data_IF_714301127817
#
_entry.id   IF_714301127817
#
_cell.length_a   1.000
_cell.length_b   1.000
_cell.length_c   1.000
_cell.angle_alpha   90.00
_cell.angle_beta   90.00
_cell.angle_gamma   90.00
#
_symmetry.space_group_name_H-M   'P 1'
#
loop_
_entity.id
_entity.type
_entity.pdbx_description
1 polymer ?
#
# COMPACT_ATOMS: atom_id res chain seq x y z
N UNK A 1 -1.08 1.53 4.84
CA UNK A 1 -1.01 1.06 5.95
C UNK A 1 -2.06 0.17 6.35
N UNK A 2 -3.08 0.90 7.04
CA UNK A 2 -3.88 -0.02 7.79
C UNK A 2 -4.69 -1.40 6.91
N UNK A 3 -4.87 -1.09 5.72
CA UNK A 3 -5.05 -1.80 4.56
C UNK A 3 -4.23 -2.95 3.92
N UNK A 4 -3.19 -2.95 4.40
CA UNK A 4 -2.09 -3.64 3.65
C UNK A 4 -1.35 -4.57 4.84
N UNK A 5 -1.08 -4.05 5.82
CA UNK A 5 -0.38 -4.39 7.14
C UNK A 5 -1.26 -4.64 8.20
N UNK A 6 -2.25 -3.84 8.52
CA UNK A 6 -2.91 -4.14 9.98
C UNK A 6 -2.71 -3.00 10.93
N UNK A 7 -3.25 -3.34 11.91
CA UNK A 7 -2.66 -2.11 13.41
C UNK A 7 -1.81 -3.06 14.14
N UNK A 8 -1.90 -4.12 14.19
CA UNK A 8 -1.06 -5.13 15.56
C UNK A 8 -0.35 -6.14 14.30
N UNK A 9 0.99 -6.46 15.29
CA UNK A 9 1.61 -7.09 14.64
C UNK A 9 1.43 -8.99 14.81
N UNK A 10 1.48 -9.57 13.61
CA UNK A 10 0.80 -10.91 13.35
C UNK A 10 2.03 -11.80 13.18
N UNK A 11 1.75 -12.96 13.62
CA UNK A 11 2.39 -14.29 13.45
C UNK A 11 1.52 -14.50 11.90
N UNK A 12 2.90 -15.55 11.58
CA UNK A 12 2.00 -16.03 10.05
C UNK A 12 0.80 -16.97 10.04
N UNK A 13 -0.13 -17.48 11.35
CA UNK A 13 -1.27 -17.87 11.52
C UNK A 13 -2.06 -16.69 11.73
N UNK A 14 -2.02 -15.55 11.56
CA UNK A 14 -2.71 -14.63 11.72
C UNK A 14 -3.24 -14.05 12.87
N UNK A 15 -2.95 -14.46 14.09
CA UNK A 15 -2.74 -14.35 15.55
C UNK A 15 -1.34 -12.91 15.41
N UNK A 16 -2.02 -12.25 16.96
CA UNK A 16 -1.39 -11.09 17.40
C UNK A 16 0.06 -12.00 18.05
N UNK A 17 1.15 -11.36 17.61
CA UNK A 17 2.94 -12.09 18.24
C UNK A 17 2.39 -11.70 19.33
N UNK A 18 1.76 -10.82 20.32
CA UNK A 18 1.84 -10.95 21.71
C UNK A 18 0.09 -11.14 22.31
N UNK A 19 -0.57 -11.93 22.02
CA UNK A 19 -1.79 -12.03 22.65
C UNK A 19 -2.35 -11.08 23.99
N UNK A 20 -1.55 -10.87 24.81
CA UNK A 20 -2.18 -10.50 25.90
C UNK A 20 -1.68 -9.12 25.90
N UNK A 21 -0.47 -8.99 25.39
CA UNK A 21 -0.22 -7.60 25.02
C UNK A 21 0.15 -6.69 23.35
N UNK A 22 -1.17 -6.77 22.82
CA UNK A 22 -0.72 -6.89 21.32
C UNK A 22 -0.04 -5.39 21.07
N UNK A 23 1.28 -5.74 20.21
CA UNK A 23 1.85 -4.56 19.63
C UNK A 23 1.54 -3.99 18.41
N UNK A 24 1.96 -2.56 18.81
CA UNK A 24 1.50 -1.64 17.26
C UNK A 24 2.56 -1.94 16.11
N UNK A 25 2.27 -1.61 15.09
CA UNK A 25 2.02 -2.19 13.64
C UNK A 25 3.39 -0.75 12.86
N UNK A 26 2.49 0.36 13.61
CA UNK A 26 2.90 1.47 13.46
C UNK A 26 2.48 2.56 13.70
N UNK A 27 3.72 3.88 14.19
CA UNK A 27 2.99 4.54 15.43
C UNK A 27 2.65 6.09 13.86
N UNK A 28 2.34 7.51 15.28
CA UNK A 28 2.23 8.66 14.43
C UNK A 28 3.54 8.58 13.44
N UNK A 29 4.56 8.48 13.90
CA UNK A 29 5.82 9.48 13.04
C UNK A 29 6.01 8.14 11.87
N UNK A 30 5.81 6.87 11.80
CA UNK A 30 5.00 6.19 10.32
C UNK A 30 4.39 6.81 9.41
N UNK A 31 3.13 6.93 10.17
CA UNK A 31 2.11 7.87 9.15
C UNK A 31 2.51 9.58 9.14
N UNK A 32 3.13 9.85 9.40
CA UNK A 32 3.79 11.25 9.48
C UNK A 32 5.07 11.29 8.05
N UNK A 33 5.42 10.46 8.28
CA UNK A 33 6.96 10.22 7.14
C UNK A 33 6.10 9.40 5.87
N UNK A 34 5.15 8.29 5.88
CA UNK A 34 4.24 8.11 5.05
C UNK A 34 4.03 8.79 3.74
N UNK A 35 2.79 10.21 4.34
CA UNK A 35 2.10 10.77 4.19
C UNK A 35 2.74 11.91 3.20
N UNK A 36 4.52 12.02 3.64
CA UNK A 36 5.34 12.90 3.12
C UNK A 36 5.82 12.14 1.67
N UNK A 37 5.76 10.65 1.38
CA UNK A 37 5.54 9.69 -0.11
C UNK A 37 4.97 10.17 -0.82
N UNK A 38 3.53 11.07 -0.72
CA UNK A 38 2.51 11.50 -1.51
C UNK A 38 2.40 12.70 -1.84
N UNK A 39 3.26 13.68 -1.28
CA UNK A 39 3.57 15.29 -2.09
C UNK A 39 3.88 15.15 -2.95
N UNK A 40 3.30 16.51 -3.83
CA UNK A 40 3.64 16.33 -5.45
C UNK A 40 3.28 15.02 -6.49
N UNK A 41 2.15 14.77 -5.93
CA UNK A 41 1.04 14.04 -7.16
C UNK A 41 -0.30 14.93 -6.95
N UNK A 42 -0.56 15.54 -8.14
CA UNK A 42 -1.89 15.65 -8.56
C UNK A 42 -2.99 15.38 -9.83
N UNK A 43 -2.90 16.18 -10.36
CA UNK A 43 -4.13 15.84 -11.37
C UNK A 43 -3.03 15.93 -12.92
N UNK A 44 -3.50 15.29 -13.55
CA UNK A 44 -2.94 15.78 -15.04
C UNK A 44 -3.42 16.94 -15.77
N UNK A 45 -2.28 17.33 -16.17
CA UNK A 45 -2.70 18.70 -16.89
C UNK A 45 -1.91 19.02 -17.93
N UNK A 46 -2.77 19.63 -19.06
CA UNK A 46 -1.33 19.62 -20.51
C UNK A 46 -0.80 20.63 -20.27
N UNK A 47 -0.79 21.56 -19.35
CA UNK A 47 -0.08 22.92 -19.22
C UNK A 47 1.21 22.48 -17.97
N UNK A 48 1.07 21.12 -17.43
CA UNK A 48 1.81 21.09 -16.45
C UNK A 48 3.80 21.36 -16.67
N UNK A 49 4.29 21.47 -17.63
CA UNK A 49 5.42 22.37 -17.83
C UNK A 49 5.59 23.55 -17.94
N UNK A 50 4.36 24.42 -18.08
CA UNK A 50 4.43 25.60 -18.53
C UNK A 50 3.80 26.48 -17.39
N UNK A 51 2.68 25.89 -16.47
CA UNK A 51 2.09 26.27 -15.79
C UNK A 51 2.13 25.44 -14.53
N UNK A 52 2.90 24.81 -14.04
CA UNK A 52 2.88 23.68 -13.31
C UNK A 52 2.16 24.17 -11.79
N UNK A 53 2.35 25.29 -11.43
CA UNK A 53 1.45 25.77 -10.03
C UNK A 53 -0.05 25.71 -10.35
N UNK A 54 -0.37 26.03 -11.54
CA UNK A 54 -1.53 26.24 -11.52
C UNK A 54 -2.47 25.02 -11.99
N UNK A 55 -1.73 23.71 -12.86
CA UNK A 55 -1.73 22.62 -12.59
C UNK A 55 -2.17 21.76 -11.48
N UNK A 56 -1.24 21.99 -11.02
CA UNK A 56 -1.39 20.99 -9.32
C UNK A 56 -2.21 21.86 -8.67
N UNK A 57 -2.29 23.13 -8.68
CA UNK A 57 -3.61 23.56 -7.78
C UNK A 57 -5.12 24.09 -8.33
N UNK A 58 -5.15 24.01 -9.31
CA UNK A 58 -6.46 24.64 -9.76
C UNK A 58 -6.99 23.86 -10.38
N UNK A 59 -6.63 22.55 -10.90
CA UNK A 59 -7.01 21.31 -12.32
C UNK A 59 -8.61 21.80 -12.88
N UNK A 60 -9.15 22.20 -11.84
CA UNK A 60 -10.76 22.26 -12.19
C UNK A 60 -11.66 23.37 -13.11
N UNK A 61 -10.71 24.33 -12.56
CA UNK A 61 -11.40 25.97 -13.20
C UNK A 61 -11.13 25.99 -14.62
N UNK A 62 -10.41 25.55 -15.96
CA UNK A 62 -10.45 25.50 -17.14
C UNK A 62 -10.11 24.23 -18.02
N UNK A 63 -11.36 23.65 -17.94
CA UNK A 63 -11.48 22.05 -19.18
C UNK A 63 -11.19 23.10 -20.48
N UNK A 64 -9.74 23.02 -21.05
CA UNK A 64 -9.37 23.17 -22.38
C UNK A 64 -10.25 22.37 -23.22
N UNK A 65 -11.16 23.03 -24.65
CA UNK A 65 -11.85 22.02 -25.47
C UNK A 65 -10.51 20.83 -25.81
N UNK A 66 -11.16 19.47 -26.06
CA UNK A 66 -9.94 18.51 -26.07
C UNK A 66 -9.08 17.98 -24.96
N UNK A 67 -9.51 18.44 -24.04
CA UNK A 67 -8.65 17.73 -22.85
C UNK A 67 -9.59 16.78 -22.32
N UNK A 68 -9.08 15.21 -21.92
CA UNK A 68 -9.59 14.39 -21.57
C UNK A 68 -10.50 14.57 -20.09
N UNK A 69 -11.03 13.96 -19.77
CA UNK A 69 -11.46 14.12 -18.64
C UNK A 69 -10.49 13.57 -17.17
N UNK A 70 -10.06 14.39 -16.40
CA UNK A 70 -8.94 14.30 -15.41
C UNK A 70 -9.72 13.51 -14.60
N UNK A 71 -10.72 12.73 -14.71
CA UNK A 71 -11.03 11.53 -13.93
C UNK A 71 -10.88 10.15 -14.23
N UNK A 72 -10.44 10.28 -15.90
CA UNK A 72 -9.68 9.23 -16.44
C UNK A 72 -8.74 8.71 -16.30
N UNK A 73 -7.87 9.49 -16.27
CA UNK A 73 -6.42 9.63 -16.66
C UNK A 73 -5.16 9.44 -14.98
N UNK A 74 -4.41 8.44 -14.70
CA UNK A 74 -3.72 8.94 -13.80
C UNK A 74 -3.14 10.60 -13.33
N UNK A 75 -3.11 10.22 -11.88
CA UNK A 75 -2.23 11.42 -11.34
C UNK A 75 -0.99 11.49 -11.85
N UNK A 76 -0.71 12.93 -12.11
CA UNK A 76 0.78 13.05 -12.17
C UNK A 76 1.65 13.39 -11.27
N UNK A 77 2.73 13.57 -11.32
CA UNK A 77 3.99 13.57 -10.40
C UNK A 77 4.74 15.14 -10.50
N UNK A 78 4.69 15.90 -9.75
CA UNK A 78 4.91 17.34 -9.80
C UNK A 78 6.46 17.29 -9.06
N UNK A 79 7.63 17.34 -9.46
CA UNK A 79 8.75 16.89 -8.59
C UNK A 79 9.10 18.12 -7.73
N UNK A 80 8.82 19.36 -8.14
CA UNK A 80 8.97 20.90 -7.56
C UNK A 80 7.94 20.55 -6.16
N UNK A 81 7.08 20.25 -6.31
CA UNK A 81 6.16 20.22 -4.79
C UNK A 81 6.17 18.91 -3.95
N UNK A 82 7.17 18.00 -4.17
CA UNK A 82 7.84 16.26 -3.61
C UNK A 82 8.59 16.95 -2.53
N UNK A 83 8.28 16.46 -1.34
CA UNK A 83 9.18 16.56 -0.42
C UNK A 83 10.63 15.29 -0.91
N UNK A 84 11.73 16.29 -1.13
CA UNK A 84 12.34 15.54 -1.32
C UNK A 84 13.80 14.73 -0.65
N UNK A 85 12.95 15.30 1.04
CA UNK A 85 14.39 14.85 2.32
C UNK A 85 13.72 13.40 2.31
N UNK A 86 14.54 12.51 2.97
CA UNK A 86 14.30 11.55 3.86
C UNK A 86 13.39 11.06 4.27
N UNK A 87 13.02 10.08 4.05
CA UNK A 87 11.88 9.38 4.72
C UNK A 87 12.02 7.83 5.66
N UNK A 88 12.32 7.78 6.84
CA UNK A 88 12.25 6.69 7.62
C UNK A 88 10.49 6.22 8.41
N UNK A 89 10.11 5.18 7.63
CA UNK A 89 8.98 4.53 8.53
C UNK A 89 9.02 2.54 8.35
N UNK A 90 8.27 2.24 9.47
CA UNK A 90 8.64 0.76 9.77
C UNK A 90 9.97 0.21 9.52
N UNK A 91 10.53 1.05 10.47
CA UNK A 91 12.24 0.60 10.38
C UNK A 91 12.83 0.98 9.56
N UNK A 92 12.08 0.97 8.14
CA UNK A 92 12.75 1.53 6.94
C UNK A 92 13.32 3.21 6.32
N UNK A 93 14.33 3.23 6.05
CA UNK A 93 14.43 4.53 5.52
C UNK A 93 14.55 4.61 3.70
N UNK A 94 13.42 5.30 2.93
CA UNK A 94 13.74 6.20 1.83
C UNK A 94 14.67 7.12 1.54
N UNK A 95 15.44 6.96 1.00
CA UNK A 95 16.75 7.78 0.85
C UNK A 95 16.47 9.52 0.40
N UNK A 96 16.76 10.33 0.64
CA UNK A 96 16.46 11.81 0.13
C UNK A 96 16.73 11.97 -1.45
N UNK A 97 15.69 12.02 -2.01
CA UNK A 97 15.31 12.51 -3.33
C UNK A 97 14.31 13.34 -4.01
N UNK A 98 14.51 13.79 -5.52
CA UNK A 98 13.83 14.56 -5.97
C UNK A 98 12.41 13.93 -7.12
N UNK A 99 12.75 12.80 -7.09
CA UNK A 99 11.76 12.16 -8.33
C UNK A 99 10.67 11.26 -6.99
N UNK A 100 9.18 11.78 -7.06
CA UNK A 100 8.22 11.01 -6.76
C UNK A 100 8.07 9.83 -6.94
N UNK A 101 8.10 9.79 -8.08
CA UNK A 101 7.68 8.20 -8.63
C UNK A 101 8.88 6.96 -8.05
N UNK A 102 9.86 7.45 -8.15
CA UNK A 102 10.78 6.42 -6.89
C UNK A 102 10.43 6.58 -5.50
N UNK A 103 10.55 7.67 -5.06
CA UNK A 103 9.66 7.90 -4.17
C UNK A 103 8.68 6.92 -4.14
N UNK A 104 7.72 6.89 -4.24
CA UNK A 104 6.57 5.99 -4.25
C UNK A 104 6.73 4.26 -4.27
N UNK A 105 7.95 4.27 -5.58
CA UNK A 105 8.18 2.90 -5.45
C UNK A 105 9.06 2.46 -4.29
N UNK A 106 9.89 3.10 -3.72
CA UNK A 106 10.56 2.12 -2.89
C UNK A 106 9.52 2.44 -1.35
N UNK A 107 8.87 3.18 -1.37
CA UNK A 107 7.88 3.01 -0.13
C UNK A 107 6.77 1.62 -0.50
N UNK A 108 6.76 1.69 -2.09
CA UNK A 108 5.65 0.49 -1.76
C UNK A 108 6.40 -0.80 -1.75
N UNK A 109 7.65 -1.20 -2.03
CA UNK A 109 8.07 -2.11 -1.54
C UNK A 109 8.62 -2.71 -0.39
N UNK A 110 8.92 -0.81 0.43
CA UNK A 110 9.15 -1.37 2.34
C UNK A 110 7.94 -1.77 2.70
N UNK A 111 6.39 -1.49 2.26
CA UNK A 111 5.16 -1.92 2.97
C UNK A 111 4.80 -3.10 2.32
N UNK A 112 5.10 -3.64 0.86
CA UNK A 112 4.60 -4.80 0.51
C UNK A 112 5.94 -5.74 1.15
N UNK A 113 6.69 -5.47 1.64
CA UNK A 113 7.72 -6.58 2.41
C UNK A 113 7.79 -6.81 4.09
N UNK A 114 6.85 -5.60 4.63
CA UNK A 114 6.78 -5.95 5.72
C UNK A 114 6.02 -7.71 6.04
N UNK A 115 6.40 -7.89 7.98
CA UNK A 115 6.66 -9.36 7.95
C UNK A 115 4.42 -9.62 7.73
N UNK A 116 4.10 -8.65 7.97
CA UNK A 116 2.65 -8.71 8.48
C UNK A 116 1.73 -8.85 7.26
N UNK A 117 2.17 -8.50 5.89
CA UNK A 117 1.45 -8.52 4.98
C UNK A 117 1.06 -9.63 4.72
N UNK A 118 1.87 -11.26 4.51
CA UNK A 118 1.02 -11.98 4.16
C UNK A 118 0.12 -12.86 5.28
N UNK A 119 0.52 -12.80 6.55
CA UNK A 119 -0.91 -13.31 7.39
C UNK A 119 -2.19 -12.17 7.03
N UNK A 120 -1.58 -10.76 7.26
CA UNK A 120 -2.85 -10.22 6.97
C UNK A 120 -3.95 -10.40 5.89
N UNK A 121 -2.92 -9.86 4.67
CA UNK A 121 -3.98 -9.96 3.57
C UNK A 121 -4.22 -11.55 3.27
N UNK A 122 -3.86 -12.70 3.89
CA UNK A 122 -4.13 -14.03 3.22
C UNK A 122 -5.59 -14.18 4.30
N UNK A 123 -5.53 -13.51 5.64
CA UNK A 123 -6.50 -13.96 6.69
C UNK A 123 -8.22 -13.03 6.06
N UNK A 124 -7.77 -11.84 5.79
CA UNK A 124 -8.55 -10.78 4.70
C UNK A 124 -9.78 -11.49 3.78
N UNK A 125 -8.59 -11.99 2.99
CA UNK A 125 -9.31 -12.73 1.21
C UNK A 125 -10.00 -13.60 1.66
N UNK A 126 -9.26 -15.11 2.94
CA UNK A 126 -10.03 -15.82 3.48
C UNK A 126 -11.59 -15.91 3.94
N UNK A 127 -11.75 -14.55 4.44
CA UNK A 127 -12.71 -13.59 5.92
C UNK A 127 -14.04 -13.50 4.23
N UNK A 128 -13.36 -12.85 3.03
CA UNK A 128 -14.11 -12.47 2.06
C UNK A 128 -14.51 -13.58 1.12
N UNK A 129 -13.87 -14.58 1.17
CA UNK A 129 -13.66 -15.90 0.05
C UNK A 129 -14.71 -17.12 0.57
N UNK A 130 -14.23 -17.17 1.59
CA UNK A 130 -14.62 -18.82 2.26
C UNK A 130 -15.53 -18.39 3.51
N UNK A 131 -14.85 -18.18 4.53
CA UNK A 131 -15.24 -18.22 5.96
C UNK A 131 -14.95 -16.84 6.74
N UNK A 132 -15.92 -16.45 7.57
CA UNK A 132 -15.52 -15.67 8.70
C UNK A 132 -14.63 -15.83 9.55
N UNK A 133 -14.64 -17.18 10.39
CA UNK A 133 -13.44 -17.05 11.09
C UNK A 133 -13.11 -18.70 10.71
N UNK A 134 -11.66 -18.33 9.72
CA UNK A 134 -10.60 -19.20 9.67
C UNK A 134 -10.44 -19.93 10.90
N UNK A 135 -9.44 -21.45 10.52
CA UNK A 135 -8.49 -21.71 11.88
C UNK A 135 -6.99 -21.12 11.19
N UNK A 136 -6.35 -21.17 12.42
CA UNK A 136 -4.92 -20.47 12.35
C UNK A 136 -3.96 -21.30 11.46
N UNK A 137 -4.68 -22.91 11.44
CA UNK A 137 -4.15 -23.81 10.02
C UNK A 137 -3.89 -23.22 8.85
N UNK A 138 -5.25 -22.79 8.24
CA UNK A 138 -5.91 -22.35 7.00
C UNK A 138 -5.19 -21.57 6.38
N UNK A 139 -5.15 -20.23 7.59
CA UNK A 139 -4.56 -18.76 7.33
C UNK A 139 -2.88 -19.07 7.04
N UNK A 140 -2.05 -19.99 7.98
CA UNK A 140 -0.73 -20.14 8.10
C UNK A 140 -0.48 -20.73 6.44
N UNK A 141 -1.12 -21.37 6.12
CA UNK A 141 -1.21 -22.06 4.90
C UNK A 141 -1.33 -21.57 3.53
N UNK A 142 -2.02 -20.39 3.51
CA UNK A 142 -2.49 -19.13 2.45
C UNK A 142 -1.25 -18.27 2.63
N UNK A 143 -0.84 -17.88 3.85
CA UNK A 143 -0.23 -16.87 4.00
C UNK A 143 0.95 -17.38 3.74
N UNK A 144 1.31 -18.74 4.00
CA UNK A 144 2.97 -19.41 3.29
C UNK A 144 3.16 -19.33 1.78
N UNK A 145 1.98 -19.42 1.37
CA UNK A 145 1.98 -19.57 -0.27
C UNK A 145 1.82 -18.17 -1.20
N UNK A 146 1.08 -17.18 -0.09
CA UNK A 146 1.11 -15.50 -0.38
C UNK A 146 2.62 -15.34 -0.28
N UNK A 147 3.47 -15.11 0.86
CA UNK A 147 4.48 -14.91 0.62
C UNK A 147 5.80 -15.88 0.11
N UNK A 148 5.49 -17.03 -0.34
CA UNK A 148 6.53 -17.93 -1.46
C UNK A 148 6.22 -17.36 -3.16
N UNK A 149 5.07 -17.18 -3.01
CA UNK A 149 4.95 -16.38 -4.75
C UNK A 149 4.73 -14.66 -4.79
N UNK A 150 5.81 -14.03 -3.66
CA UNK A 150 6.15 -12.76 -3.65
C UNK A 150 4.88 -12.06 -3.56
N UNK A 151 3.33 -12.37 -2.97
CA UNK A 151 2.28 -11.84 -2.53
C UNK A 151 1.19 -12.12 -4.66
N UNK A 152 1.61 -13.06 -5.41
CA UNK A 152 0.77 -13.45 -6.19
C UNK A 152 -0.42 -13.66 -6.13
N UNK A 153 -1.74 -12.96 -6.56
CA UNK A 153 -2.86 -12.72 -6.18
C UNK A 153 -3.34 -13.85 -6.69
N UNK A 154 -3.57 -14.87 -7.93
CA UNK A 154 -4.35 -15.93 -8.75
C UNK A 154 -3.33 -17.33 -7.77
N UNK A 155 -2.19 -17.03 -7.17
CA UNK A 155 -1.61 -18.19 -6.29
C UNK A 155 -2.24 -17.95 -5.49
N UNK A 156 -2.68 -17.25 -4.86
CA UNK A 156 -2.75 -17.16 -3.45
C UNK A 156 -4.73 -17.75 -3.48
N UNK A 157 -5.49 -16.84 -4.15
CA UNK A 157 -6.60 -17.23 -4.21
C UNK A 157 -7.44 -18.47 -4.73
N UNK A 158 -6.18 -19.45 -5.32
CA UNK A 158 -6.13 -20.80 -5.63
C UNK A 158 -5.70 -21.61 -4.57
N UNK A 159 -5.02 -21.08 -3.79
CA UNK A 159 -4.54 -21.88 -2.26
C UNK A 159 -5.90 -21.42 -1.30
N UNK A 160 -6.48 -20.87 -1.39
CA UNK A 160 -7.85 -20.23 -0.36
C UNK A 160 -8.88 -21.30 -0.97
N UNK A 161 -9.17 -21.29 -2.33
CA UNK A 161 -10.30 -22.05 -2.80
C UNK A 161 -10.34 -23.71 -2.64
N UNK A 162 -8.88 -24.00 -3.06
CA UNK A 162 -8.61 -25.49 -2.99
C UNK A 162 -8.26 -25.97 -1.73
N UNK A 163 -8.11 -25.45 -0.90
CA UNK A 163 -7.85 -25.59 0.65
C UNK A 163 -8.77 -26.39 0.97
N UNK A 164 -8.49 -27.75 2.11
CA UNK A 164 -9.32 -28.77 2.83
C UNK A 164 -10.50 -27.85 3.54
N UNK A 165 -9.70 -26.25 4.27
CA UNK A 165 -11.17 -26.12 5.18
C UNK A 165 -11.86 -25.45 3.85
N UNK A 166 -12.00 -25.33 2.79
CA UNK A 166 -12.68 -24.51 1.73
C UNK A 166 -14.08 -25.02 1.40
N UNK A 167 -14.04 -26.53 1.33
CA UNK A 167 -14.49 -27.31 1.14
C UNK A 167 -15.29 -28.22 1.82
#
# INVERSE_FOLDING_TARGET
QLFSIGLVQLKMDGSPTNASNPIETYGPTDISNLARVFTGFSWDCPDHQTAPEACFKYWGTTIRPGYTDPWTVPMRAYPQFHDGASKTFLGKTVPAQTNPMETLRLSLDIIASHSNVAPFISKQLIQRFVTSNPSTGYVTRVATTFKNSSGHLGTTIKAILMDPEAR
#
